data_IF_460428913058
#
_entry.id   IF_460428913058
#
_cell.length_a   1.000
_cell.length_b   1.000
_cell.length_c   1.000
_cell.angle_alpha   90.00
_cell.angle_beta   90.00
_cell.angle_gamma   90.00
#
_symmetry.space_group_name_H-M   'P 1'
#
loop_
_entity.id
_entity.type
_entity.pdbx_description
1 polymer ?
#
# COMPACT_ATOMS: atom_id res chain seq x y z
N UNK A 1 22.86 -4.02 -23.61
CA UNK A 1 22.52 -2.56 -23.90
C UNK A 1 21.14 -2.68 -24.12
N UNK A 2 20.47 -3.74 -24.49
CA UNK A 2 18.66 -4.23 -24.33
C UNK A 2 18.30 -4.37 -23.10
N UNK A 3 18.98 -5.44 -22.79
CA UNK A 3 18.45 -5.78 -21.14
C UNK A 3 17.81 -4.64 -19.99
N UNK A 4 19.24 -3.53 -20.11
CA UNK A 4 18.91 -2.33 -19.15
C UNK A 4 17.24 -1.54 -19.56
N UNK A 5 17.43 -1.50 -20.86
CA UNK A 5 15.67 -0.85 -21.62
C UNK A 5 14.69 -1.40 -20.99
N UNK A 6 14.82 -2.62 -21.24
CA UNK A 6 13.86 -3.76 -20.82
C UNK A 6 13.45 -3.64 -19.39
N UNK A 7 14.30 -3.79 -18.77
CA UNK A 7 14.53 -3.40 -17.26
C UNK A 7 13.57 -2.56 -17.13
N UNK A 8 14.29 -1.09 -17.19
CA UNK A 8 13.67 0.45 -17.40
C UNK A 8 12.19 0.80 -17.44
N UNK A 9 11.75 -0.02 -18.57
CA UNK A 9 10.50 0.25 -19.52
C UNK A 9 9.51 -1.02 -18.07
N UNK A 10 9.92 -2.13 -17.68
CA UNK A 10 9.11 -2.99 -17.00
C UNK A 10 9.13 -2.01 -15.56
N UNK A 11 10.03 -1.39 -15.19
CA UNK A 11 10.06 -0.76 -14.12
C UNK A 11 8.59 0.36 -13.66
N UNK A 12 9.11 1.30 -15.17
CA UNK A 12 7.79 2.20 -15.52
C UNK A 12 6.71 1.89 -15.49
N UNK A 13 6.56 0.46 -16.07
CA UNK A 13 4.99 -0.31 -16.37
C UNK A 13 4.86 -0.18 -15.32
N UNK A 14 5.62 -0.87 -14.12
CA UNK A 14 4.96 -1.17 -13.34
C UNK A 14 4.72 -0.14 -12.11
N UNK A 15 5.17 0.72 -12.20
CA UNK A 15 4.91 2.47 -10.92
C UNK A 15 3.78 2.80 -11.82
N UNK A 16 3.40 3.01 -13.36
CA UNK A 16 2.17 3.49 -14.03
C UNK A 16 0.84 2.93 -13.47
N UNK A 17 1.27 1.75 -13.41
CA UNK A 17 0.12 0.27 -12.97
C UNK A 17 -0.16 0.77 -11.60
N UNK A 18 0.55 0.79 -11.00
CA UNK A 18 0.40 1.24 -8.84
C UNK A 18 -0.16 2.60 -9.04
N UNK A 19 0.34 3.60 -9.81
CA UNK A 19 -0.58 4.47 -9.71
C UNK A 19 -1.85 4.83 -10.25
N UNK A 20 -2.09 4.01 -11.24
CA UNK A 20 -3.53 4.18 -11.89
C UNK A 20 -4.37 2.94 -11.07
N UNK A 21 -3.80 1.71 -10.42
CA UNK A 21 -4.33 1.26 -9.69
C UNK A 21 -5.05 1.91 -8.29
N UNK A 22 -4.05 2.81 -7.30
CA UNK A 22 -4.31 3.74 -6.85
C UNK A 22 -5.71 4.60 -6.55
N UNK A 23 -5.42 5.13 -7.94
CA UNK A 23 -6.24 6.18 -8.58
C UNK A 23 -7.89 5.75 -9.18
N UNK A 24 -7.54 4.93 -9.83
CA UNK A 24 -9.00 3.72 -10.20
C UNK A 24 -9.75 3.08 -9.09
N UNK A 25 -8.82 2.87 -8.05
CA UNK A 25 -9.46 2.20 -6.69
C UNK A 25 -10.03 3.00 -5.82
N UNK A 26 -9.20 4.27 -5.82
CA UNK A 26 -9.92 5.59 -4.95
C UNK A 26 -11.42 6.44 -5.63
N UNK A 27 -11.15 6.22 -6.79
CA UNK A 27 -12.65 6.57 -7.47
C UNK A 27 -13.82 5.67 -7.34
N UNK A 28 -13.29 4.13 -7.21
CA UNK A 28 -14.25 3.52 -7.60
C UNK A 28 -15.12 3.41 -5.90
N UNK A 29 -13.75 3.05 -5.21
CA UNK A 29 -14.03 3.58 -3.19
C UNK A 29 -15.44 5.02 -3.16
N UNK A 30 -14.82 5.98 -3.47
CA UNK A 30 -15.35 7.24 -3.54
C UNK A 30 -17.17 7.34 -4.22
N UNK A 31 -16.92 6.76 -5.74
CA UNK A 31 -18.22 6.21 -6.16
C UNK A 31 -19.06 5.44 -5.38
N UNK A 32 -18.88 4.43 -4.66
CA UNK A 32 -19.39 3.61 -4.25
C UNK A 32 -20.05 3.68 -2.70
N UNK A 33 -19.09 5.06 -1.98
CA UNK A 33 -19.48 5.79 -0.89
C UNK A 33 -20.63 6.68 -1.02
N UNK A 34 -20.59 7.31 -1.87
CA UNK A 34 -21.10 8.34 -2.79
C UNK A 34 -22.68 7.21 -2.94
N UNK A 35 -22.73 6.44 -3.60
CA UNK A 35 -24.05 5.73 -3.84
C UNK A 35 -25.06 5.32 -2.52
N UNK A 36 -23.86 5.45 -1.30
CA UNK A 36 -24.80 4.33 0.13
C UNK A 36 -25.09 5.55 1.09
N UNK A 37 -24.41 7.11 0.42
CA UNK A 37 -24.78 8.07 1.88
C UNK A 37 -26.09 8.35 1.89
N UNK A 38 -27.36 7.68 0.95
CA UNK A 38 -28.63 8.05 1.53
C UNK A 38 -29.30 6.89 1.74
N UNK A 39 -28.58 5.95 2.04
CA UNK A 39 -29.10 4.52 2.54
C UNK A 39 -28.72 3.92 3.23
N UNK A 40 -27.01 4.57 4.27
CA UNK A 40 -26.44 4.03 5.18
C UNK A 40 -26.11 5.14 6.07
N UNK A 41 -25.96 4.91 7.33
CA UNK A 41 -25.31 5.80 8.23
C UNK A 41 -23.80 6.41 7.92
N UNK A 42 -23.67 7.62 8.03
CA UNK A 42 -22.42 8.45 8.13
C UNK A 42 -21.23 7.18 8.43
N UNK A 43 -21.08 6.74 9.76
CA UNK A 43 -20.55 5.84 9.97
C UNK A 43 -19.51 4.64 9.47
N UNK A 44 -20.89 4.37 8.57
CA UNK A 44 -20.70 2.99 7.59
C UNK A 44 -20.21 3.10 6.59
N UNK A 45 -20.38 4.42 5.84
CA UNK A 45 -20.09 4.88 4.82
C UNK A 45 -18.91 5.43 4.83
N UNK A 46 -18.25 5.87 6.24
CA UNK A 46 -17.00 6.37 6.08
C UNK A 46 -15.95 4.82 6.23
N UNK A 47 -16.51 3.91 7.26
CA UNK A 47 -15.67 2.59 7.17
C UNK A 47 -15.29 1.86 5.76
N UNK A 48 -16.56 1.98 5.19
CA UNK A 48 -16.38 1.54 4.00
C UNK A 48 -15.60 1.93 3.26
N UNK A 49 -15.34 3.26 2.66
CA UNK A 49 -14.63 4.16 1.67
C UNK A 49 -13.17 3.35 2.19
N UNK A 50 -13.15 3.95 3.80
CA UNK A 50 -11.61 3.56 4.35
C UNK A 50 -11.28 2.24 3.90
N UNK A 51 -12.12 1.13 4.26
CA UNK A 51 -11.48 -0.21 3.88
C UNK A 51 -11.27 -0.54 2.02
N UNK A 52 -12.13 -0.11 1.45
CA UNK A 52 -12.19 -0.04 0.12
C UNK A 52 -10.62 0.52 -0.87
N UNK A 53 -10.60 2.05 0.06
CA UNK A 53 -9.30 2.78 -0.32
C UNK A 53 -7.83 2.43 0.57
N UNK A 54 -8.59 1.87 1.31
CA UNK A 54 -6.96 1.16 1.88
C UNK A 54 -6.79 0.07 1.20
N UNK A 55 -7.23 -1.33 0.96
CA UNK A 55 -7.61 -1.99 -0.58
C UNK A 55 -6.04 -1.76 -1.34
N UNK A 56 -7.12 -0.88 -2.26
CA UNK A 56 -6.56 0.24 -3.27
C UNK A 56 -5.10 0.66 -2.91
N UNK A 57 -4.98 0.86 -2.22
CA UNK A 57 -3.70 1.79 -1.73
C UNK A 57 -2.21 0.83 -1.84
N UNK A 58 -3.12 -0.32 -1.38
CA UNK A 58 -2.34 -1.58 -0.94
C UNK A 58 -1.83 -2.27 -1.89
N UNK A 59 -2.61 -2.20 -2.47
CA UNK A 59 -2.33 -2.86 -4.23
C UNK A 59 -1.52 -2.35 -4.85
N UNK A 60 -2.03 -1.19 -5.29
CA UNK A 60 -0.50 -0.19 -5.94
C UNK A 60 1.06 0.27 -5.12
N UNK A 61 0.42 0.00 -4.12
CA UNK A 61 1.65 -0.25 -3.05
C UNK A 61 2.94 -1.01 -3.11
N UNK A 62 2.04 -2.60 -3.96
CA UNK A 62 3.13 -3.59 -4.23
C UNK A 62 3.84 -3.33 -5.84
N UNK A 63 2.90 -2.79 -6.26
CA UNK A 63 3.55 -2.33 -7.22
C UNK A 63 4.50 -1.47 -7.81
N UNK A 64 4.24 -0.27 -7.05
CA UNK A 64 5.12 1.19 -7.20
C UNK A 64 6.24 0.00 -6.16
N UNK A 65 6.12 -0.51 -5.66
CA UNK A 65 7.69 -1.02 -5.12
C UNK A 65 8.09 -2.41 -5.74
N UNK A 66 8.00 -2.75 -6.38
CA UNK A 66 8.24 -3.37 -7.39
C UNK A 66 9.23 -2.56 -8.54
N UNK A 67 8.32 -1.51 -9.01
CA UNK A 67 9.03 -0.38 -10.34
C UNK A 67 10.34 0.38 -9.26
N UNK A 68 10.17 0.40 -8.19
CA UNK A 68 11.07 1.50 -7.42
C UNK A 68 12.59 0.68 -7.81
N UNK A 69 12.52 -1.16 -7.19
CA UNK A 69 13.36 -2.14 -7.36
C UNK A 69 13.87 -2.11 -8.69
N UNK A 70 13.13 -2.11 -9.88
CA UNK A 70 13.44 -2.64 -10.66
C UNK A 70 14.57 -1.63 -11.73
N UNK A 71 13.99 -0.19 -11.29
CA UNK A 71 14.80 0.72 -11.75
C UNK A 71 15.65 1.22 -10.93
N UNK A 72 15.95 0.79 -9.91
CA UNK A 72 17.36 1.11 -8.69
C UNK A 72 18.36 -0.06 -9.19
N UNK A 73 17.85 -1.29 -9.47
CA UNK A 73 18.66 -2.20 -9.45
C UNK A 73 19.56 -2.22 -11.60
N UNK A 74 18.73 -1.56 -11.56
CA UNK A 74 19.03 -1.06 -13.62
C UNK A 74 20.02 0.27 -13.48
N UNK A 75 19.72 1.24 -12.70
CA UNK A 75 21.11 2.29 -12.87
C UNK A 75 22.50 2.52 -12.44
N UNK A 76 23.10 1.39 -11.94
CA UNK A 76 24.11 1.23 -11.57
C UNK A 76 24.39 2.57 -10.19
N UNK A 77 24.02 2.14 -8.72
CA UNK A 77 24.38 2.76 -7.92
C UNK A 77 25.88 3.50 -7.67
N UNK A 78 25.64 5.06 -7.76
CA UNK A 78 26.68 5.39 -6.80
C UNK A 78 26.03 5.45 -5.74
N UNK A 79 26.93 5.99 -4.46
CA UNK A 79 26.71 6.27 -3.57
C UNK A 79 25.54 6.93 -2.95
N UNK A 80 25.35 8.28 -4.08
CA UNK A 80 24.26 9.17 -3.69
C UNK A 80 23.10 8.68 -4.20
N UNK A 81 23.12 7.66 -5.24
CA UNK A 81 21.48 6.92 -5.87
C UNK A 81 20.99 6.22 -4.76
N UNK A 82 21.89 5.09 -3.82
CA UNK A 82 21.96 4.39 -3.13
C UNK A 82 20.95 4.91 -1.81
N UNK A 83 21.65 6.23 -1.50
CA UNK A 83 21.33 7.17 -0.50
C UNK A 83 19.71 7.66 -0.32
N UNK A 84 19.13 8.52 -1.49
CA UNK A 84 17.97 8.65 -2.45
C UNK A 84 17.00 7.34 -2.22
N UNK A 85 17.05 6.43 -2.35
CA UNK A 85 16.68 5.13 -2.36
C UNK A 85 16.11 4.53 -1.39
N UNK A 86 17.29 4.99 -0.65
CA UNK A 86 17.06 4.80 1.24
C UNK A 86 16.14 5.45 2.00
N UNK A 87 16.35 6.80 1.37
CA UNK A 87 15.39 7.92 1.78
C UNK A 87 13.79 7.56 1.58
N UNK A 88 13.72 7.12 0.51
CA UNK A 88 12.27 6.60 0.40
C UNK A 88 11.95 5.30 0.82
N UNK A 89 13.03 4.53 0.86
CA UNK A 89 12.04 2.91 1.52
C UNK A 89 12.16 3.61 3.21
N UNK A 90 13.18 4.22 4.16
CA UNK A 90 12.66 4.55 4.73
C UNK A 90 11.58 5.14 5.59
N UNK A 91 11.47 6.37 4.66
CA UNK A 91 9.93 7.31 4.58
C UNK A 91 8.12 6.01 4.71
N UNK A 92 8.98 4.89 3.30
CA UNK A 92 7.63 4.24 3.43
C UNK A 92 7.63 3.39 4.59
N UNK A 93 8.77 3.10 5.11
CA UNK A 93 8.79 2.22 6.72
C UNK A 93 8.39 3.04 7.33
N UNK A 94 8.13 4.41 7.67
CA UNK A 94 7.95 4.91 8.57
C UNK A 94 6.62 5.61 8.85
N UNK A 95 6.09 5.77 7.56
CA UNK A 95 4.63 5.66 7.41
C UNK A 95 3.76 4.83 7.66
N UNK A 96 4.04 3.48 7.16
CA UNK A 96 3.30 2.33 7.03
C UNK A 96 3.21 1.74 8.43
N UNK A 97 4.46 2.17 9.49
CA UNK A 97 4.65 1.46 10.77
C UNK A 97 4.19 2.27 11.94
N UNK A 98 3.63 3.79 11.75
CA UNK A 98 2.99 4.95 12.11
C UNK A 98 1.84 4.22 11.50
N UNK A 99 1.13 4.76 10.68
CA UNK A 99 -0.06 4.02 10.67
C UNK A 99 -0.31 2.31 11.07
N UNK A 100 0.46 1.61 11.29
CA UNK A 100 0.43 0.32 11.78
C UNK A 100 -0.11 0.24 13.70
N UNK A 101 0.74 1.33 14.08
CA UNK A 101 0.69 1.33 15.66
C UNK A 101 -0.95 2.10 16.05
N UNK A 102 -1.03 3.44 15.07
CA UNK A 102 -2.44 3.89 15.31
C UNK A 102 -3.38 3.12 15.12
N UNK A 103 -3.64 2.05 13.92
CA UNK A 103 -4.58 0.75 14.17
C UNK A 103 -4.17 -0.23 15.16
N UNK A 104 -3.66 -0.23 16.02
CA UNK A 104 -3.06 -0.84 17.48
C UNK A 104 -2.49 -2.47 16.77
N UNK A 105 -2.37 -2.11 15.07
CA UNK A 105 -1.68 -3.96 14.95
C UNK A 105 0.04 -3.78 15.25
N UNK A 106 0.60 -4.25 16.46
CA UNK A 106 1.54 -4.93 16.71
C UNK A 106 2.29 -5.74 15.99
N UNK A 107 2.99 -5.72 15.21
CA UNK A 107 3.75 -7.09 14.13
C UNK A 107 3.99 -7.61 15.42
N UNK A 108 3.43 -9.10 15.38
CA UNK A 108 3.52 -9.91 16.61
C UNK A 108 2.63 -10.44 17.77
N UNK A 109 1.55 -9.86 17.41
CA UNK A 109 0.61 -9.86 18.19
C UNK A 109 -0.54 -11.11 18.10
N UNK A 110 0.11 -12.74 18.77
CA UNK A 110 -0.49 -13.77 19.11
C UNK A 110 -2.14 -12.84 19.22
N UNK A 111 -2.62 -13.74 18.90
CA UNK A 111 -4.16 -13.88 19.29
C UNK A 111 -4.30 -14.59 20.79
N UNK A 112 -5.08 -14.03 21.35
CA UNK A 112 -4.89 -14.35 22.36
C UNK A 112 -5.80 -15.06 22.38
N UNK A 113 -6.25 -16.70 22.20
CA UNK A 113 -7.55 -17.73 22.53
C UNK A 113 -7.60 -17.32 24.18
N UNK A 114 -8.66 -16.73 24.18
CA UNK A 114 -9.78 -16.67 24.78
C UNK A 114 -10.53 -17.90 25.17
N UNK A 115 -9.36 -19.02 25.28
CA UNK A 115 -10.16 -20.63 25.15
C UNK A 115 -11.23 -19.87 26.67
N UNK A 116 -12.48 -20.07 26.49
CA UNK A 116 -13.68 -19.58 27.26
C UNK A 116 -13.95 -21.08 28.44
N UNK A 117 -13.22 -20.84 29.61
CA UNK A 117 -14.21 -21.59 30.57
C UNK A 117 -15.42 -22.34 30.46
N UNK A 118 -15.01 -23.78 29.97
CA UNK A 118 -15.83 -24.78 30.29
C UNK A 118 -16.04 -25.03 31.60
N UNK A 119 -16.57 -24.35 32.42
CA UNK A 119 -17.08 -24.87 33.71
C UNK A 119 -18.39 -25.85 33.89
N UNK A 120 -18.50 -27.23 33.96
CA UNK A 120 -20.21 -27.64 34.34
C UNK A 120 -21.02 -27.22 35.20
#
# INVERSE_FOLDING_TARGET
MDFERWLLIAGQAMDAAGAVSIVVGAILALGLALARVRTAPPAEVFATFRKDFGRALLLGMEFLVGGDIIVTITTKPGISEVLSLGILVLIRTLLTFTVSLELGRMPGGKPLETSSERKP
#
